data_IF_665287164886
#
_entry.id   IF_665287164886
#
_cell.length_a   1.000
_cell.length_b   1.000
_cell.length_c   1.000
_cell.angle_alpha   90.00
_cell.angle_beta   90.00
_cell.angle_gamma   90.00
#
_symmetry.space_group_name_H-M   'P 1'
#
loop_
_entity.id
_entity.type
_entity.pdbx_description
1 polymer ?
#
# COMPACT_ATOMS: atom_id res chain seq x y z
N UNK A 1 3.11 19.16 14.44
CA UNK A 1 2.17 17.63 15.26
C UNK A 1 1.69 16.46 14.50
N UNK A 2 2.82 15.55 14.99
CA UNK A 2 2.80 14.04 13.87
C UNK A 2 1.86 13.39 13.86
N UNK A 3 0.49 13.23 14.85
CA UNK A 3 -0.34 12.52 15.01
C UNK A 3 -1.50 13.02 14.08
N UNK A 4 -1.32 13.72 13.27
CA UNK A 4 -2.67 13.57 12.53
C UNK A 4 -2.91 13.07 11.23
N UNK A 5 -1.68 12.18 10.73
CA UNK A 5 -2.00 11.63 9.67
C UNK A 5 -3.44 11.17 8.83
N UNK A 6 -3.78 11.71 7.66
CA UNK A 6 -5.19 10.85 7.38
C UNK A 6 -5.01 9.97 7.20
N UNK A 7 -6.41 9.10 7.92
CA UNK A 7 -6.92 7.30 7.41
C UNK A 7 -7.76 7.14 6.64
N UNK A 8 -7.67 5.81 6.25
CA UNK A 8 -8.39 5.57 4.60
C UNK A 8 -9.34 5.32 6.05
N UNK A 9 -10.37 5.79 4.66
CA UNK A 9 -11.92 5.55 5.12
C UNK A 9 -12.98 4.72 4.45
N UNK A 10 -12.17 4.52 3.15
CA UNK A 10 -12.81 3.66 2.35
C UNK A 10 -11.42 2.72 1.35
N UNK A 11 -11.48 1.68 1.06
CA UNK A 11 -10.28 1.33 0.52
C UNK A 11 -9.31 1.81 -0.68
N UNK A 12 -10.29 2.78 -1.42
CA UNK A 12 -9.60 2.92 -2.26
C UNK A 12 -8.50 4.64 -1.41
N UNK A 13 -8.67 4.94 -0.61
CA UNK A 13 -8.23 6.18 0.35
C UNK A 13 -6.63 5.40 0.08
N UNK A 14 -6.71 4.08 0.39
CA UNK A 14 -5.17 3.45 0.62
C UNK A 14 -4.17 3.60 -1.14
N UNK A 15 -4.85 3.72 -1.80
CA UNK A 15 -3.77 4.22 -2.90
C UNK A 15 -3.45 5.24 -2.91
N UNK A 16 -4.60 6.64 -2.83
CA UNK A 16 -3.93 7.65 -2.52
C UNK A 16 -2.80 7.93 -1.97
N UNK A 17 -3.57 7.56 -0.31
CA UNK A 17 -2.20 8.08 0.79
C UNK A 17 -1.11 7.14 0.68
N UNK A 18 -1.11 6.41 0.00
CA UNK A 18 0.38 5.34 -0.58
C UNK A 18 1.29 6.49 -1.57
N UNK A 19 0.60 7.02 -2.69
CA UNK A 19 1.10 8.05 -3.46
C UNK A 19 1.60 9.15 -2.77
N UNK A 20 0.26 9.64 -1.84
CA UNK A 20 1.08 10.98 -0.99
C UNK A 20 2.00 11.07 -0.03
N UNK A 21 2.14 9.88 0.96
CA UNK A 21 3.08 9.41 1.83
C UNK A 21 4.58 9.53 1.19
N UNK A 22 4.44 8.41 0.02
CA UNK A 22 5.63 8.10 -0.45
C UNK A 22 6.36 9.44 -1.48
N UNK A 23 5.61 10.17 -2.16
CA UNK A 23 5.73 11.35 -2.66
C UNK A 23 6.50 12.60 -1.80
N UNK A 24 6.05 12.46 -0.13
CA UNK A 24 6.29 13.44 0.77
C UNK A 24 7.68 12.16 1.72
N UNK A 25 7.87 11.55 1.37
CA UNK A 25 9.15 10.74 2.11
C UNK A 25 8.61 9.99 3.50
N UNK A 26 7.26 9.67 3.65
CA UNK A 26 6.67 9.79 4.80
C UNK A 26 6.71 8.36 5.35
N UNK A 27 7.96 7.38 5.38
CA UNK A 27 7.91 6.03 5.57
C UNK A 27 7.20 5.81 6.71
N UNK A 28 6.89 6.42 7.85
CA UNK A 28 6.29 6.08 9.09
C UNK A 28 4.99 5.85 8.77
N UNK A 29 4.62 7.01 7.89
CA UNK A 29 2.85 6.93 7.37
C UNK A 29 2.47 5.91 6.20
N UNK A 30 3.84 4.85 5.24
CA UNK A 30 3.39 4.54 4.80
C UNK A 30 3.48 2.78 5.41
N UNK A 31 4.14 2.64 6.47
CA UNK A 31 3.91 1.77 7.45
C UNK A 31 2.67 1.39 8.11
N UNK A 32 2.43 2.97 8.44
CA UNK A 32 0.85 2.96 8.77
C UNK A 32 -0.18 2.26 8.17
N UNK A 33 0.11 2.36 7.02
CA UNK A 33 -1.46 1.68 6.31
C UNK A 33 -1.21 0.34 5.60
N UNK A 34 -0.64 -0.23 6.61
CA UNK A 34 -0.70 -1.69 6.91
C UNK A 34 -0.83 -2.96 7.72
N UNK A 35 -1.60 -3.19 7.97
CA UNK A 35 -1.32 -4.48 9.28
C UNK A 35 -0.27 -4.76 9.96
N UNK A 36 -0.60 -4.99 10.84
CA UNK A 36 1.02 -5.22 12.29
C UNK A 36 1.52 -6.54 11.06
N UNK A 37 0.77 -7.29 10.90
CA UNK A 37 1.65 -8.74 9.98
C UNK A 37 1.59 -9.05 8.31
N UNK A 38 1.15 -7.68 8.21
CA UNK A 38 0.86 -7.78 6.35
C UNK A 38 2.08 -8.33 5.77
N UNK A 39 1.79 -8.57 4.65
CA UNK A 39 2.60 -9.12 3.95
C UNK A 39 3.03 -8.29 2.52
N UNK A 40 4.11 -8.07 1.52
CA UNK A 40 4.34 -7.40 0.62
C UNK A 40 5.29 -8.37 0.13
N UNK A 41 4.71 -8.29 -1.45
CA UNK A 41 5.83 -9.15 -2.41
C UNK A 41 6.50 -8.32 -3.18
N UNK A 42 7.45 -7.83 -2.12
CA UNK A 42 8.30 -6.90 -2.82
C UNK A 42 9.82 -7.31 -2.02
N UNK A 43 10.99 -7.47 -2.30
CA UNK A 43 11.25 -6.92 -3.94
C UNK A 43 11.07 -7.99 -4.84
N UNK A 44 11.46 -8.18 -5.79
CA UNK A 44 10.57 -9.26 -6.82
C UNK A 44 11.12 -10.73 -6.54
N UNK A 45 10.34 -11.95 -6.19
CA UNK A 45 10.80 -13.24 -5.75
C UNK A 45 11.03 -13.40 -4.29
N UNK A 46 10.97 -12.15 -3.64
CA UNK A 46 10.73 -11.99 -2.13
C UNK A 46 9.34 -11.56 -1.49
N UNK A 47 9.36 -11.90 -0.09
CA UNK A 47 8.20 -11.32 0.41
C UNK A 47 8.53 -10.83 1.63
N UNK A 48 8.30 -9.62 1.89
CA UNK A 48 8.31 -8.80 3.20
C UNK A 48 7.17 -8.60 4.08
N UNK A 49 7.29 -9.89 5.13
CA UNK A 49 6.08 -9.90 6.15
C UNK A 49 6.40 -8.75 7.01
N UNK A 50 5.31 -8.13 7.89
CA UNK A 50 5.17 -7.64 9.28
C UNK A 50 5.47 -6.09 8.73
N UNK A 51 5.04 -5.32 9.60
CA UNK A 51 4.88 -4.02 9.59
C UNK A 51 6.46 -3.46 10.07
N UNK A 52 7.16 -4.09 10.65
CA UNK A 52 8.50 -3.12 11.06
C UNK A 52 9.63 -3.20 10.02
N UNK A 53 9.11 -4.67 8.83
CA UNK A 53 10.16 -4.69 7.51
C UNK A 53 9.70 -4.02 6.36
N UNK A 54 8.46 -3.77 6.10
CA UNK A 54 8.04 -3.18 5.23
C UNK A 54 8.61 -1.53 5.41
N UNK A 55 8.39 -1.01 6.96
CA UNK A 55 9.19 -0.02 7.36
C UNK A 55 10.26 0.30 6.56
N UNK A 56 10.86 -1.05 6.98
CA UNK A 56 12.50 -0.74 6.43
C UNK A 56 12.44 -0.72 4.86
N UNK A 57 12.23 -1.72 4.31
CA UNK A 57 11.96 -1.40 2.90
C UNK A 57 11.28 -0.11 1.97
N UNK A 58 10.48 0.61 2.91
CA UNK A 58 10.14 1.79 2.22
C UNK A 58 11.40 2.54 2.61
N UNK A 59 11.68 2.57 3.44
CA UNK A 59 13.18 3.54 4.04
C UNK A 59 14.35 3.38 2.92
N UNK A 60 14.56 2.28 2.77
CA UNK A 60 15.72 1.97 1.51
C UNK A 60 14.97 2.28 0.37
N UNK A 61 13.72 2.45 -0.18
CA UNK A 61 13.09 2.95 -1.57
C UNK A 61 13.05 3.97 -1.39
N UNK A 62 13.13 4.59 -0.51
CA UNK A 62 12.57 6.21 -0.62
C UNK A 62 13.44 7.06 -0.68
N UNK A 63 15.26 6.07 -0.14
CA UNK A 63 16.46 6.89 -0.19
C UNK A 63 16.44 7.22 -1.44
N UNK A 64 16.45 6.45 -2.52
CA UNK A 64 16.22 7.11 -4.25
C UNK A 64 15.50 8.56 -4.52
N UNK A 65 14.31 8.66 -3.51
CA UNK A 65 13.37 9.89 -3.92
C UNK A 65 12.94 9.49 -5.60
N UNK A 66 12.12 8.50 -5.88
CA UNK A 66 11.69 8.07 -6.42
C UNK A 66 10.14 9.36 -6.87
N UNK A 67 9.44 9.33 -8.14
CA UNK A 67 8.03 10.18 -8.10
C UNK A 67 7.12 8.89 -8.12
N UNK A 68 6.20 9.42 -7.33
CA UNK A 68 4.92 8.19 -8.06
C UNK A 68 3.46 8.86 -8.61
N UNK A 69 3.15 8.01 -9.89
CA UNK A 69 2.28 8.61 -9.82
C UNK A 69 0.91 8.28 -9.00
N UNK A 70 -0.37 9.22 -9.12
CA UNK A 70 -1.72 8.44 -9.02
C UNK A 70 -2.14 7.79 -9.95
N UNK A 71 -2.58 6.11 -10.14
CA UNK A 71 -2.98 5.38 -11.20
C UNK A 71 -4.33 5.42 -11.41
N UNK A 72 -5.44 5.29 -11.73
CA UNK A 72 -6.47 5.18 -12.22
C UNK A 72 -7.03 4.01 -11.56
N UNK A 73 -7.67 3.34 -10.41
CA UNK A 73 -7.51 1.90 -10.02
C UNK A 73 -9.12 1.12 -10.84
N UNK A 74 -9.37 0.30 -10.91
CA UNK A 74 -9.89 -0.49 -11.25
C UNK A 74 -10.95 -0.48 -10.28
N UNK A 75 -13.03 -1.25 -10.17
CA UNK A 75 -13.34 -0.60 -9.35
C UNK A 75 -13.02 -2.07 -8.39
N UNK A 76 -13.36 -1.39 -7.27
CA UNK A 76 -12.72 -2.43 -5.99
C UNK A 76 -13.86 -3.20 -5.94
N UNK A 77 -13.21 -4.54 -5.62
CA UNK A 77 -14.04 -5.92 -4.83
C UNK A 77 -14.19 -5.73 -3.63
N UNK A 78 -15.85 -5.79 -2.97
CA UNK A 78 -15.94 -6.27 -1.51
C UNK A 78 -16.26 -7.17 -1.34
N UNK A 79 -15.91 -8.15 -0.08
CA UNK A 79 -16.48 -8.87 0.75
C UNK A 79 -16.78 -8.81 2.18
N UNK A 80 -17.27 -8.46 2.64
CA UNK A 80 -18.00 -8.45 4.08
C UNK A 80 -16.49 -7.04 4.49
N UNK A 81 -15.38 -7.42 5.50
CA UNK A 81 -14.64 -6.17 5.91
C UNK A 81 -13.22 -6.52 5.05
N UNK A 82 -13.83 -7.58 3.82
CA UNK A 82 -12.14 -7.27 2.78
C UNK A 82 -12.51 -6.38 1.50
N UNK A 83 -11.18 -6.13 1.14
CA UNK A 83 -11.58 -5.46 -0.26
C UNK A 83 -10.18 -6.05 -1.11
N UNK A 84 -10.74 -6.11 -2.05
CA UNK A 84 -9.67 -6.20 -3.27
C UNK A 84 -9.58 -4.66 -4.00
N UNK A 85 -8.23 -3.74 -4.00
CA UNK A 85 -7.82 -2.94 -5.00
C UNK A 85 -7.34 -3.35 -5.94
N UNK A 86 -7.26 -2.61 -6.79
CA UNK A 86 -6.01 -3.31 -8.10
C UNK A 86 -6.26 -1.69 -9.18
N UNK A 87 -4.65 -2.05 -9.86
CA UNK A 87 -4.74 -1.25 -11.12
C UNK A 87 -4.48 -1.96 -12.13
N UNK A 88 -4.89 -1.24 -13.32
CA UNK A 88 -4.20 -2.28 -14.95
C UNK A 88 -2.69 -2.38 -15.04
N UNK A 89 -2.21 -3.20 -15.60
CA UNK A 89 -1.00 -2.90 -16.65
C UNK A 89 -0.69 -1.44 -17.17
N UNK A 90 -0.11 -0.64 -17.00
CA UNK A 90 0.31 0.35 -17.75
C UNK A 90 1.58 0.48 -18.35
N UNK A 91 2.63 -0.50 -17.69
CA UNK A 91 4.01 -0.92 -18.09
C UNK A 91 4.58 -2.21 -17.77
N UNK A 92 5.82 -2.54 -17.83
CA UNK A 92 6.26 -3.47 -17.70
C UNK A 92 6.11 -4.00 -16.42
N UNK A 93 5.87 -3.24 -15.43
CA UNK A 93 5.64 -3.77 -14.05
C UNK A 93 4.27 -4.37 -13.82
N UNK A 94 3.51 -4.20 -14.82
CA UNK A 94 2.20 -5.27 -14.93
C UNK A 94 1.01 -4.93 -14.03
N UNK A 95 0.38 -5.29 -13.44
CA UNK A 95 -0.97 -5.07 -12.74
C UNK A 95 -0.52 -5.23 -11.49
N UNK A 96 -1.29 -4.24 -10.35
CA UNK A 96 -0.97 -4.32 -9.05
C UNK A 96 -2.23 -4.38 -8.16
N UNK A 97 -2.10 -5.50 -7.01
CA UNK A 97 -2.94 -5.77 -6.26
C UNK A 97 -3.07 -5.46 -4.90
N UNK A 98 -3.99 -5.24 -3.99
CA UNK A 98 -4.00 -5.68 -2.33
C UNK A 98 -5.58 -6.26 -2.04
N UNK A 99 -5.37 -6.81 -0.72
CA UNK A 99 -5.99 -7.02 -0.29
C UNK A 99 -6.23 -6.07 1.01
N UNK A 100 -7.06 -5.31 1.21
CA UNK A 100 -7.16 -4.72 2.78
C UNK A 100 -8.55 -5.29 3.50
N UNK A 101 -8.00 -5.02 4.67
CA UNK A 101 -9.24 -5.60 5.55
C UNK A 101 -9.59 -3.61 6.22
N UNK A 102 -10.87 -3.84 6.66
CA UNK A 102 -11.80 -2.57 7.61
C UNK A 102 -11.53 -3.33 9.15
N UNK A 103 -11.06 -2.31 9.91
CA UNK A 103 -10.17 -2.17 10.98
C UNK A 103 -11.27 -2.03 11.97
N UNK A 104 -11.69 -2.22 13.39
CA UNK A 104 -12.78 -1.58 14.56
C UNK A 104 -13.35 -0.24 14.24
N UNK A 105 -12.14 0.67 13.87
CA UNK A 105 -12.44 1.90 13.97
C UNK A 105 -13.40 2.33 12.56
N UNK A 106 -13.46 1.67 11.54
CA UNK A 106 -13.63 1.81 10.31
C UNK A 106 -12.76 2.04 9.66
N UNK A 107 -11.68 2.21 10.20
CA UNK A 107 -10.81 2.68 8.57
C UNK A 107 -10.08 1.18 8.63
N UNK A 108 -9.32 1.30 7.11
CA UNK A 108 -9.06 0.23 6.26
C UNK A 108 -7.30 -0.05 6.23
N UNK A 109 -6.98 -0.71 6.26
CA UNK A 109 -5.55 -1.31 6.04
C UNK A 109 -5.12 -2.16 5.35
N UNK A 110 -4.06 -2.11 4.45
CA UNK A 110 -3.28 -3.18 3.80
C UNK A 110 -2.87 -4.46 4.42
N UNK A 111 -3.26 -5.70 3.85
CA UNK A 111 -3.21 -7.15 4.12
C UNK A 111 -1.93 -7.52 3.89
N UNK A 112 -2.11 -7.65 2.05
CA UNK A 112 -1.42 -8.23 1.24
C UNK A 112 -1.15 -7.47 0.15
N UNK A 113 -0.10 -7.04 -0.52
CA UNK A 113 0.71 -5.82 -1.39
C UNK A 113 0.89 -6.73 -2.41
N UNK A 114 0.57 -7.01 -3.60
CA UNK A 114 1.37 -7.23 -4.87
C UNK A 114 1.61 -5.74 -5.83
N UNK A 115 2.68 -5.28 -5.72
CA UNK A 115 2.61 -4.00 -6.56
C UNK A 115 3.32 -4.35 -7.50
N UNK A 116 4.14 -5.41 -8.27
CA UNK A 116 4.81 -6.04 -9.41
C UNK A 116 4.29 -7.32 -9.81
N UNK A 117 3.64 -7.53 -10.62
CA UNK A 117 3.37 -8.96 -10.97
C UNK A 117 4.49 -9.81 -12.09
N UNK A 118 5.48 -8.80 -12.12
CA UNK A 118 6.54 -9.71 -13.32
C UNK A 118 7.35 -10.52 -12.08
N UNK A 119 7.13 -10.31 -10.53
CA UNK A 119 7.75 -10.84 -9.83
C UNK A 119 7.89 -10.63 -8.49
#
# INVERSE_FOLDING_TARGET
>A
MTGNRERATKPEDLTRLFVELANAGDVEGLAALYEPDAVVAFPPGQMTVGRAAIRALYEQMLAAKPHFELEKPLPTLHCGDLALTSTPALDEAGARAQVVRRQRDGTWLRVLDRPDFRG
#
